data_IF_091806171737
#
_entry.id   IF_091806171737
#
_cell.length_a   1.000
_cell.length_b   1.000
_cell.length_c   1.000
_cell.angle_alpha   90.00
_cell.angle_beta   90.00
_cell.angle_gamma   90.00
#
_symmetry.space_group_name_H-M   'P 1'
#
loop_
_entity.id
_entity.type
_entity.pdbx_description
1 polymer ?
#
# COMPACT_ATOMS: atom_id res chain seq x y z
N UNK A 1 -1.74 1.74 16.24
CA UNK A 1 -1.21 2.69 15.00
C UNK A 1 -1.41 4.16 15.34
N UNK A 2 -0.12 4.84 15.69
CA UNK A 2 0.08 6.05 15.46
C UNK A 2 0.04 6.98 14.18
N UNK A 3 -1.22 7.84 14.09
CA UNK A 3 -0.61 8.85 13.07
C UNK A 3 -0.09 10.14 13.46
N UNK A 4 0.79 10.52 12.64
CA UNK A 4 1.61 12.34 12.60
C UNK A 4 1.47 12.69 12.11
N UNK A 5 0.79 14.05 11.57
CA UNK A 5 0.36 14.97 10.61
C UNK A 5 1.22 16.46 11.03
N UNK A 6 2.39 16.70 9.83
CA UNK A 6 2.96 17.95 10.16
C UNK A 6 2.44 18.47 8.97
N UNK A 7 1.97 19.99 9.40
CA UNK A 7 1.31 20.65 8.52
C UNK A 7 2.77 22.42 8.41
N UNK A 8 2.92 22.95 7.91
CA UNK A 8 3.40 23.81 7.12
C UNK A 8 2.89 25.05 7.04
N UNK A 9 2.40 26.53 7.45
CA UNK A 9 1.10 27.20 7.43
C UNK A 9 2.76 28.66 7.14
N UNK A 10 2.41 28.91 5.28
CA UNK A 10 3.27 29.93 4.99
C UNK A 10 2.76 31.26 4.61
N UNK A 11 3.04 31.84 5.76
CA UNK A 11 2.58 33.33 5.69
C UNK A 11 3.57 33.95 4.30
N UNK A 12 3.17 34.18 3.10
CA UNK A 12 3.92 35.67 2.13
C UNK A 12 3.34 36.53 2.70
N UNK A 13 3.92 37.71 3.11
CA UNK A 13 3.18 38.99 3.17
C UNK A 13 4.41 39.94 2.50
N UNK A 14 3.65 40.44 1.27
CA UNK A 14 4.26 41.32 0.02
C UNK A 14 3.95 42.88 0.68
N UNK A 15 4.74 43.47 0.81
CA UNK A 15 4.68 45.11 1.13
C UNK A 15 4.72 45.53 -0.40
N UNK A 16 2.94 45.77 -0.49
CA UNK A 16 2.36 46.77 -1.61
C UNK A 16 2.91 48.71 -1.05
N UNK A 17 3.04 49.43 -1.52
CA UNK A 17 3.77 50.73 -1.67
C UNK A 17 1.80 51.63 -2.13
N UNK A 18 1.32 52.38 -1.15
CA UNK A 18 0.23 52.87 -1.46
C UNK A 18 0.40 53.84 -2.06
N UNK A 19 -0.55 54.11 -3.47
CA UNK A 19 -1.15 55.92 -3.90
C UNK A 19 -2.16 55.54 -4.03
N UNK A 20 -3.13 56.19 -4.23
CA UNK A 20 -4.52 56.63 -4.48
C UNK A 20 -5.97 56.28 -4.48
N UNK A 21 -7.20 56.24 -4.34
CA UNK A 21 -8.37 56.05 -4.45
C UNK A 21 -9.06 56.01 -5.42
N UNK A 22 -10.29 55.20 -5.64
CA UNK A 22 -11.73 55.45 -5.50
C UNK A 22 -12.48 53.80 -6.08
N UNK A 23 -13.32 53.81 -5.27
CA UNK A 23 -14.20 52.75 -5.81
C UNK A 23 -13.84 51.14 -4.84
N UNK A 24 -14.82 51.28 -4.05
CA UNK A 24 -14.99 50.02 -3.29
C UNK A 24 -15.99 49.17 -3.86
N UNK A 25 -15.17 48.15 -4.73
CA UNK A 25 -16.08 46.50 -5.15
C UNK A 25 -15.21 45.46 -4.03
N UNK A 26 -15.82 45.12 -2.80
CA UNK A 26 -15.44 44.44 -2.43
C UNK A 26 -15.03 42.75 -3.04
N UNK A 27 -14.33 42.73 -3.69
CA UNK A 27 -14.04 41.25 -4.41
C UNK A 27 -13.41 40.69 -2.73
N UNK A 28 -14.89 39.79 -2.21
CA UNK A 28 -14.16 39.02 -1.68
C UNK A 28 -13.78 37.44 -2.16
N UNK A 29 -12.34 37.83 -2.54
CA UNK A 29 -11.42 36.65 -2.69
C UNK A 29 -11.44 35.65 -1.61
N UNK A 30 -12.38 34.70 -1.78
CA UNK A 30 -12.51 33.48 -0.72
C UNK A 30 -11.02 32.83 -1.50
N UNK A 31 -10.13 32.82 -0.78
CA UNK A 31 -8.98 32.53 -0.58
C UNK A 31 -9.02 30.71 -0.56
N UNK A 32 -9.06 30.31 -1.73
CA UNK A 32 -8.92 28.43 -1.41
C UNK A 32 -8.17 28.07 -1.37
N UNK A 33 -7.47 27.98 0.41
CA UNK A 33 -6.70 27.00 0.38
C UNK A 33 -6.37 25.90 -0.26
N UNK A 34 -5.78 26.03 -1.46
CA UNK A 34 -5.66 24.28 -2.13
C UNK A 34 -4.60 23.44 -1.12
N UNK A 35 -5.57 22.52 -0.55
CA UNK A 35 -4.97 20.99 0.23
C UNK A 35 -4.24 20.28 -0.83
N UNK A 36 -3.30 20.24 -0.53
CA UNK A 36 -2.58 19.35 -1.06
C UNK A 36 -3.25 17.91 -0.95
N UNK A 37 -3.83 17.50 -1.49
CA UNK A 37 -4.56 16.13 -1.57
C UNK A 37 -3.34 15.10 -1.67
N UNK A 38 -3.59 13.56 -1.12
CA UNK A 38 -2.56 12.85 -1.10
C UNK A 38 -4.09 11.55 -1.44
N UNK A 39 -3.98 11.09 -2.52
CA UNK A 39 -5.15 10.13 -2.76
C UNK A 39 -4.97 8.91 -2.61
N UNK A 40 -3.82 8.75 -2.95
CA UNK A 40 -3.49 7.04 -2.81
C UNK A 40 -2.03 7.37 -2.07
N UNK A 41 -2.03 5.81 -1.38
CA UNK A 41 -0.38 5.62 -0.70
C UNK A 41 0.68 6.16 -1.20
N UNK A 42 0.96 6.24 -2.37
CA UNK A 42 1.76 7.08 -3.19
C UNK A 42 1.52 8.33 -3.60
N UNK A 43 0.47 9.12 -3.18
CA UNK A 43 0.32 10.24 -3.34
C UNK A 43 -0.45 10.54 -4.95
N UNK A 44 -0.71 11.79 -4.86
CA UNK A 44 -1.45 12.01 -6.44
C UNK A 44 -0.77 11.87 -7.93
N UNK A 45 0.30 11.56 -7.78
CA UNK A 45 1.09 10.64 -9.02
C UNK A 45 2.01 9.54 -8.93
N UNK A 46 1.19 9.12 -7.95
CA UNK A 46 1.46 7.30 -7.78
C UNK A 46 2.98 6.95 -7.22
N UNK A 47 4.03 7.99 -6.62
CA UNK A 47 5.07 8.17 -7.41
C UNK A 47 6.28 8.23 -6.16
N UNK A 48 5.08 8.89 -5.13
CA UNK A 48 5.87 8.82 -3.52
C UNK A 48 6.21 10.23 -3.54
N UNK A 49 6.30 11.19 -4.35
CA UNK A 49 6.54 12.30 -4.54
C UNK A 49 5.30 13.33 -4.64
N UNK A 50 5.90 14.65 -3.53
CA UNK A 50 4.62 15.71 -3.11
C UNK A 50 5.46 16.71 -3.64
N UNK A 51 4.95 17.33 -5.17
CA UNK A 51 5.84 18.16 -5.51
C UNK A 51 6.11 19.52 -5.19
N UNK A 52 4.57 20.29 -4.29
CA UNK A 52 4.35 21.07 -3.50
C UNK A 52 4.90 21.12 -2.56
N UNK A 53 4.90 19.97 -1.62
CA UNK A 53 5.37 20.04 -0.09
C UNK A 53 6.65 20.39 0.29
N UNK A 54 5.76 21.66 1.50
CA UNK A 54 7.28 22.27 2.31
C UNK A 54 7.20 21.51 3.44
N UNK A 55 7.80 20.12 3.89
CA UNK A 55 7.51 19.71 5.05
C UNK A 55 8.60 20.49 5.88
N UNK A 56 8.47 20.35 7.24
CA UNK A 56 9.32 20.47 8.18
C UNK A 56 10.30 20.19 8.61
N UNK A 57 11.38 20.49 8.29
CA UNK A 57 12.66 19.56 8.34
C UNK A 57 13.17 19.32 9.71
N UNK A 58 12.45 19.52 10.87
CA UNK A 58 12.82 19.03 12.08
C UNK A 58 11.32 18.57 12.36
N UNK A 59 11.38 17.24 13.49
CA UNK A 59 9.91 16.99 13.87
C UNK A 59 10.34 16.36 15.23
N UNK A 60 9.46 16.43 16.25
CA UNK A 60 9.52 15.54 17.43
C UNK A 60 8.10 14.96 18.20
N UNK A 61 8.05 14.35 19.69
CA UNK A 61 6.62 14.47 20.05
C UNK A 61 5.92 15.71 20.48
N UNK A 62 6.62 17.10 20.58
CA UNK A 62 6.67 18.30 21.02
C UNK A 62 6.83 18.87 19.82
N UNK A 63 7.76 19.17 18.88
CA UNK A 63 7.77 20.09 17.45
C UNK A 63 7.37 19.47 16.15
N UNK A 64 6.31 20.12 15.78
CA UNK A 64 5.75 20.08 14.59
C UNK A 64 4.75 18.81 14.03
N UNK A 65 4.28 18.78 15.49
CA UNK A 65 3.44 17.88 15.00
C UNK A 65 2.06 18.37 16.02
N UNK A 66 0.71 18.79 14.45
CA UNK A 66 0.03 19.38 14.96
C UNK A 66 -1.47 18.44 15.96
N UNK A 67 -1.29 17.36 15.54
CA UNK A 67 -1.91 16.41 16.40
C UNK A 67 -1.83 14.89 16.25
N UNK A 68 -1.81 13.90 17.37
CA UNK A 68 -1.71 12.52 17.59
C UNK A 68 -2.92 11.45 18.17
N UNK A 69 -3.19 10.67 17.34
CA UNK A 69 -4.79 10.23 17.77
C UNK A 69 -4.25 8.70 17.86
N UNK A 70 -4.85 7.58 18.58
CA UNK A 70 -4.36 5.94 18.78
C UNK A 70 -5.93 5.70 17.40
N UNK A 71 -5.06 5.17 16.97
CA UNK A 71 -6.11 4.33 16.00
C UNK A 71 -6.58 2.90 16.76
N UNK A 72 -7.80 2.99 16.70
CA UNK A 72 -8.43 1.23 16.80
C UNK A 72 -7.80 0.00 16.13
N UNK A 73 -7.77 -0.85 16.61
CA UNK A 73 -7.33 -1.82 15.80
C UNK A 73 -5.91 -2.12 15.44
N UNK A 74 -5.33 -3.08 14.67
CA UNK A 74 -4.54 -3.17 13.90
C UNK A 74 -4.23 -2.59 12.21
N UNK A 75 -3.33 -2.26 11.23
CA UNK A 75 -3.31 -2.23 10.00
C UNK A 75 -1.99 -1.59 9.74
N UNK A 76 -1.54 -1.98 8.34
CA UNK A 76 -0.45 -0.90 7.81
C UNK A 76 -0.56 -0.76 6.59
N UNK A 77 -2.11 -0.26 6.59
CA UNK A 77 -2.75 0.42 5.58
C UNK A 77 -2.09 2.30 5.55
N UNK A 78 -1.54 2.80 4.42
CA UNK A 78 -1.21 3.89 4.53
C UNK A 78 -2.70 5.02 4.24
N UNK A 79 -2.47 5.88 5.14
CA UNK A 79 -3.59 6.80 4.92
C UNK A 79 -3.61 8.05 3.94
N UNK A 80 -4.71 8.35 3.42
CA UNK A 80 -4.90 8.99 2.15
C UNK A 80 -5.84 10.11 2.79
N UNK A 81 -5.71 11.26 2.01
CA UNK A 81 -6.09 12.58 2.25
C UNK A 81 -6.74 13.43 1.26
N UNK A 82 -7.89 13.77 1.25
CA UNK A 82 -8.87 14.38 0.75
C UNK A 82 -9.48 15.59 0.75
N UNK A 83 -8.99 16.98 0.72
CA UNK A 83 -9.58 18.43 1.37
C UNK A 83 -9.08 18.30 3.15
N UNK A 84 -10.30 18.08 4.02
CA UNK A 84 -9.91 18.13 5.40
C UNK A 84 -10.61 16.81 5.20
N UNK A 85 -10.40 15.90 5.07
CA UNK A 85 -10.96 14.35 5.70
C UNK A 85 -9.49 13.66 5.14
N UNK A 86 -9.11 12.54 6.06
CA UNK A 86 -8.23 11.68 5.98
C UNK A 86 -8.55 10.41 6.48
N UNK A 87 -8.44 9.33 5.47
CA UNK A 87 -8.91 7.63 5.32
C UNK A 87 -7.89 6.91 5.89
N UNK A 88 -8.54 6.13 6.50
CA UNK A 88 -7.71 5.07 6.96
C UNK A 88 -8.24 3.71 6.81
N UNK A 89 -7.92 2.46 6.81
CA UNK A 89 -8.02 1.01 6.86
C UNK A 89 -7.78 0.40 8.45
N UNK A 90 -8.39 -0.36 8.95
CA UNK A 90 -8.39 -1.04 10.08
C UNK A 90 -8.83 -2.01 10.36
N UNK A 91 -8.13 -3.03 11.08
CA UNK A 91 -9.00 -4.89 11.28
C UNK A 91 -9.22 -4.47 12.99
N UNK A 92 -10.02 -4.91 14.04
CA UNK A 92 -10.28 -5.21 15.14
C UNK A 92 -10.84 -6.35 15.56
N UNK A 93 -9.87 -6.95 16.10
CA UNK A 93 -10.23 -8.21 16.82
C UNK A 93 -11.39 -8.14 17.67
N UNK A 94 -12.75 -8.61 17.18
CA UNK A 94 -13.80 -8.76 18.42
C UNK A 94 -13.81 -9.01 19.53
N UNK A 95 -13.80 -8.73 20.58
CA UNK A 95 -13.78 -9.18 21.78
C UNK A 95 -14.75 -10.55 22.22
N UNK A 96 -14.25 -11.72 22.93
CA UNK A 96 -14.81 -13.10 23.05
C UNK A 96 -16.06 -12.48 24.07
N UNK A 97 -17.12 -13.07 23.26
CA UNK A 97 -17.79 -12.63 24.19
C UNK A 97 -17.69 -13.56 25.92
N UNK A 98 -17.95 -13.09 26.45
CA UNK A 98 -17.34 -12.89 27.74
C UNK A 98 -18.32 -14.60 27.87
N UNK A 99 -17.93 -15.55 28.30
CA UNK A 99 -18.13 -16.50 28.65
C UNK A 99 -18.90 -16.69 29.86
N UNK A 100 -19.95 -16.50 29.85
CA UNK A 100 -20.81 -16.65 31.38
C UNK A 100 -20.35 -18.15 32.01
N UNK A 101 -19.35 -17.69 33.21
CA UNK A 101 -19.01 -19.00 33.82
C UNK A 101 -20.54 -19.85 34.34
N UNK A 102 -20.72 -20.99 33.33
CA UNK A 102 -21.54 -21.78 34.05
C UNK A 102 -21.09 -22.79 34.82
N UNK A 103 -21.38 -21.93 36.39
CA UNK A 103 -20.56 -23.16 37.32
C UNK A 103 -21.36 -24.42 37.50
N UNK A 104 -20.75 -25.59 36.86
CA UNK A 104 -21.05 -26.99 37.10
C UNK A 104 -19.92 -27.57 37.87
N UNK A 105 -19.29 -27.18 39.35
CA UNK A 105 -18.45 -28.07 40.19
C UNK A 105 -19.33 -29.48 39.97
N UNK A 106 -18.25 -30.50 39.33
CA UNK A 106 -18.14 -31.86 39.66
C UNK A 106 -16.78 -31.87 40.28
N UNK A 107 -16.45 -32.30 41.21
CA UNK A 107 -15.60 -33.06 41.97
C UNK A 107 -15.20 -34.21 41.67
N UNK A 108 -14.52 -34.84 40.95
CA UNK A 108 -13.88 -36.05 40.81
C UNK A 108 -12.34 -35.76 41.28
N UNK A 109 -12.21 -36.27 42.55
CA UNK A 109 -10.79 -36.96 43.20
C UNK A 109 -10.74 -38.34 42.86
N UNK A 110 -9.43 -38.40 41.95
CA UNK A 110 -8.86 -39.57 41.68
C UNK A 110 -7.14 -38.94 41.83
N UNK A 111 -6.67 -39.61 42.59
CA UNK A 111 -4.77 -39.55 42.88
C UNK A 111 -4.08 -39.99 41.09
N UNK A 112 -2.92 -39.28 41.12
CA UNK A 112 -2.34 -39.97 40.06
C UNK A 112 -1.54 -41.21 40.51
N UNK A 113 -1.39 -42.11 38.69
CA UNK A 113 -0.13 -42.61 39.16
C UNK A 113 0.98 -42.79 39.06
N UNK A 114 2.15 -43.10 39.86
CA UNK A 114 3.17 -42.58 39.57
C UNK A 114 4.09 -42.75 38.58
N UNK A 115 5.46 -42.16 38.90
CA UNK A 115 6.28 -41.85 37.62
C UNK A 115 7.11 -43.13 37.34
N UNK A 116 7.40 -43.60 36.58
CA UNK A 116 8.48 -44.53 36.14
C UNK A 116 9.29 -43.99 35.24
N UNK A 117 10.83 -44.10 35.50
CA UNK A 117 11.98 -43.77 34.23
C UNK A 117 11.66 -44.31 33.23
N UNK A 118 11.47 -43.41 32.14
CA UNK A 118 11.89 -43.74 30.58
C UNK A 118 11.93 -42.51 30.12
N UNK A 119 13.20 -43.10 29.28
CA UNK A 119 13.40 -42.06 27.78
C UNK A 119 13.16 -40.99 27.41
N UNK A 120 14.45 -39.99 27.03
CA UNK A 120 14.29 -38.93 26.57
C UNK A 120 13.83 -38.81 25.54
N UNK A 121 12.12 -37.83 24.94
CA UNK A 121 12.15 -37.57 23.70
C UNK A 121 12.59 -36.56 23.46
N UNK A 122 13.63 -36.44 22.74
CA UNK A 122 14.05 -35.28 22.16
C UNK A 122 13.18 -34.50 21.50
N UNK A 123 12.62 -33.16 21.89
CA UNK A 123 11.51 -32.57 21.63
C UNK A 123 12.76 -32.16 20.09
N UNK A 124 11.94 -32.39 19.15
CA UNK A 124 12.57 -31.73 17.60
C UNK A 124 12.09 -30.42 17.89
N UNK A 125 13.41 -29.44 18.12
CA UNK A 125 12.69 -28.20 18.05
C UNK A 125 12.16 -27.81 16.75
N UNK A 126 10.78 -26.79 16.76
CA UNK A 126 10.39 -26.66 15.81
C UNK A 126 11.44 -25.36 15.33
N UNK A 127 11.60 -26.13 14.05
CA UNK A 127 12.44 -24.83 13.06
C UNK A 127 11.05 -23.52 13.31
N UNK A 128 11.88 -22.14 13.62
CA UNK A 128 11.19 -21.03 13.34
C UNK A 128 10.91 -21.03 12.24
N UNK A 129 9.87 -21.06 12.38
CA UNK A 129 8.99 -20.92 10.91
C UNK A 129 9.09 -19.11 10.70
N UNK A 130 9.67 -18.74 9.56
CA UNK A 130 9.65 -17.16 9.03
C UNK A 130 8.14 -16.48 9.19
N UNK A 131 8.22 -15.90 10.35
CA UNK A 131 7.26 -14.96 10.68
C UNK A 131 5.66 -15.05 10.34
N UNK A 132 4.98 -16.80 9.81
CA UNK A 132 3.98 -17.10 9.72
C UNK A 132 2.88 -17.01 11.01
N UNK A 133 1.78 -15.74 11.00
CA UNK A 133 0.92 -16.42 11.46
C UNK A 133 0.16 -17.37 11.82
N UNK A 134 -0.27 -18.00 13.17
CA UNK A 134 -1.74 -18.70 13.11
C UNK A 134 -2.33 -17.99 12.34
N UNK A 135 -3.69 -19.64 12.06
CA UNK A 135 -4.75 -19.24 11.49
C UNK A 135 -5.27 -18.82 12.88
N UNK A 136 -6.39 -17.15 11.95
CA UNK A 136 -6.88 -16.73 13.21
C UNK A 136 -7.87 -17.37 13.60
N UNK A 137 -8.81 -17.80 14.80
CA UNK A 137 -9.69 -18.15 15.20
C UNK A 137 -11.17 -16.94 15.35
N UNK A 138 -10.18 -15.94 15.96
CA UNK A 138 -11.39 -14.64 16.17
C UNK A 138 -11.77 -14.01 14.99
N UNK A 139 -13.18 -13.56 15.78
CA UNK A 139 -13.85 -12.55 14.41
C UNK A 139 -13.34 -11.43 14.49
N UNK A 140 -12.95 -10.22 13.43
CA UNK A 140 -12.31 -9.25 13.14
C UNK A 140 -13.11 -8.14 12.18
N UNK A 141 -13.82 -7.13 12.68
CA UNK A 141 -14.01 -6.02 12.24
C UNK A 141 -12.99 -5.27 11.15
N UNK A 142 -13.84 -5.29 10.10
CA UNK A 142 -12.84 -4.41 9.13
C UNK A 142 -13.52 -3.13 8.72
N UNK A 143 -12.72 -1.87 9.24
CA UNK A 143 -13.54 -0.43 9.05
C UNK A 143 -12.75 0.14 8.41
N UNK A 144 -13.49 1.17 8.02
CA UNK A 144 -13.26 2.49 7.15
C UNK A 144 -13.24 3.18 8.30
N UNK A 145 -12.27 4.36 8.63
CA UNK A 145 -12.11 5.68 9.92
C UNK A 145 -11.92 6.37 8.55
N UNK A 146 -12.64 7.91 8.93
CA UNK A 146 -12.86 9.28 8.44
C UNK A 146 -12.24 9.89 9.69
N UNK A 147 -11.30 10.77 9.11
CA UNK A 147 -10.50 11.76 10.35
C UNK A 147 -10.46 13.19 10.04
N UNK A 148 -11.00 14.18 10.93
CA UNK A 148 -10.54 15.34 10.21
C UNK A 148 -9.07 15.96 10.17
N UNK A 149 -8.81 16.17 9.39
CA UNK A 149 -7.48 16.66 8.94
C UNK A 149 -6.78 17.55 9.90
N UNK A 150 -7.76 18.35 10.45
CA UNK A 150 -6.90 19.56 10.98
C UNK A 150 -7.21 19.03 12.73
N UNK A 151 -8.11 18.38 13.31
CA UNK A 151 -8.11 18.00 14.57
C UNK A 151 -7.74 16.52 14.68
N UNK A 152 -7.71 15.64 14.45
CA UNK A 152 -7.58 14.17 13.65
C UNK A 152 -8.86 13.78 14.84
N UNK A 153 -9.88 14.26 14.94
CA UNK A 153 -11.70 13.88 15.38
C UNK A 153 -12.28 12.62 14.34
N UNK A 154 -12.73 11.30 14.48
CA UNK A 154 -13.48 10.97 13.81
C UNK A 154 -14.50 11.60 12.84
N UNK A 155 -14.51 11.39 11.95
CA UNK A 155 -16.05 12.01 11.61
C UNK A 155 -17.04 11.07 11.46
N UNK A 156 -16.34 10.09 10.67
CA UNK A 156 -17.57 9.10 10.78
C UNK A 156 -16.24 7.44 10.75
N UNK A 157 -16.88 6.67 11.45
CA UNK A 157 -16.08 4.89 10.75
C UNK A 157 -17.77 4.03 10.73
N UNK A 158 -17.30 3.22 9.45
CA UNK A 158 -17.95 1.97 9.25
C UNK A 158 -16.97 0.64 9.00
N UNK A 159 -18.05 -0.46 9.48
CA UNK A 159 -17.37 -1.84 9.48
C UNK A 159 -18.29 -2.17 8.10
N UNK A 160 -16.94 -2.40 7.91
CA UNK A 160 -16.97 -3.02 6.04
C UNK A 160 -17.78 -4.07 5.79
N UNK A 161 -16.65 -5.13 6.80
CA UNK A 161 -17.00 -6.95 6.79
C UNK A 161 -16.66 -7.23 8.03
N UNK A 162 -17.27 -8.46 8.36
CA UNK A 162 -17.19 -8.47 10.06
C UNK A 162 -16.78 -10.33 9.75
N UNK A 163 -15.65 -11.05 9.90
CA UNK A 163 -15.67 -12.09 9.95
C UNK A 163 -14.28 -12.95 10.33
N UNK A 164 -14.08 -14.03 10.64
CA UNK A 164 -12.80 -14.72 11.01
C UNK A 164 -11.93 -15.02 9.66
N UNK A 165 -10.85 -14.33 9.62
CA UNK A 165 -9.98 -14.34 8.49
C UNK A 165 -9.52 -15.76 8.19
N UNK A 166 -9.94 -16.39 6.67
CA UNK A 166 -9.64 -17.51 6.59
C UNK A 166 -7.69 -17.75 6.53
N UNK A 167 -6.92 -17.23 6.45
CA UNK A 167 -5.67 -17.45 6.84
C UNK A 167 -4.48 -16.41 8.02
N UNK A 168 -3.75 -16.57 8.10
CA UNK A 168 -2.88 -15.78 8.95
C UNK A 168 -2.36 -14.33 8.07
N UNK A 169 -1.13 -13.66 8.82
CA UNK A 169 -0.72 -12.44 7.84
C UNK A 169 0.68 -12.68 8.84
N UNK A 170 1.69 -12.07 7.75
CA UNK A 170 3.18 -12.12 8.53
C UNK A 170 3.39 -11.38 9.53
N UNK A 171 3.76 -11.47 10.44
CA UNK A 171 3.82 -10.66 12.05
C UNK A 171 4.43 -8.90 11.84
N UNK A 172 4.89 -8.73 10.83
CA UNK A 172 4.79 -7.08 11.02
C UNK A 172 3.98 -6.21 9.83
N UNK A 173 2.84 -7.32 9.31
CA UNK A 173 1.53 -6.47 9.17
C UNK A 173 0.15 -7.45 9.89
N UNK A 174 -0.65 -6.81 9.23
CA UNK A 174 -1.95 -7.06 9.63
C UNK A 174 -3.34 -7.36 8.64
N UNK A 175 -4.43 -8.10 9.26
CA UNK A 175 -5.70 -7.91 7.91
C UNK A 175 -5.75 -6.42 7.24
N UNK A 176 -5.67 -5.08 7.86
CA UNK A 176 -5.94 -4.40 7.16
C UNK A 176 -4.37 -3.28 6.24
N UNK A 177 -3.78 -4.17 5.38
CA UNK A 177 -2.48 -3.96 5.07
C UNK A 177 -2.69 -3.19 3.44
N UNK A 178 -3.63 -3.64 2.66
CA UNK A 178 -4.30 -2.28 1.51
C UNK A 178 -4.48 -1.32 1.55
N UNK A 179 -3.97 0.22 1.02
CA UNK A 179 -4.25 1.43 1.14
C UNK A 179 -5.60 1.28 0.63
N UNK A 180 -6.43 2.97 1.30
CA UNK A 180 -7.90 3.01 0.23
C UNK A 180 -7.17 3.86 -0.66
N UNK A 181 -7.82 4.12 -1.94
CA UNK A 181 -7.95 5.37 -2.71
C UNK A 181 -9.02 5.99 -3.02
N UNK A 182 -9.09 7.35 -3.26
CA UNK A 182 -9.90 8.37 -3.76
C UNK A 182 -9.82 8.99 -4.81
N UNK A 183 -10.82 9.94 -5.40
CA UNK A 183 -10.29 11.03 -6.06
C UNK A 183 -11.52 11.96 -5.95
N UNK A 184 -12.01 12.09 -4.55
CA UNK A 184 -12.81 12.78 -4.56
C UNK A 184 -14.16 13.00 -4.47
N UNK A 185 -14.57 12.01 -5.61
CA UNK A 185 -16.06 11.41 -5.53
C UNK A 185 -16.15 10.43 -4.59
N UNK A 186 -15.58 9.60 -4.40
CA UNK A 186 -15.53 8.52 -3.80
C UNK A 186 -14.24 7.83 -3.12
N UNK A 187 -14.39 6.74 -2.16
CA UNK A 187 -13.61 6.02 -1.30
C UNK A 187 -13.47 4.78 -1.48
N UNK A 188 -12.47 3.93 -1.94
CA UNK A 188 -12.72 2.90 -2.46
C UNK A 188 -11.54 1.92 -1.64
N UNK A 189 -12.36 1.15 -0.35
CA UNK A 189 -11.75 0.55 0.88
C UNK A 189 -11.46 -0.92 0.27
N UNK A 190 -10.53 -1.24 0.18
CA UNK A 190 -10.25 -2.75 -0.84
C UNK A 190 -9.18 -3.25 0.92
N UNK A 191 -10.64 -4.43 1.40
CA UNK A 191 -9.39 -5.83 2.27
C UNK A 191 -9.30 -6.69 1.77
N UNK A 192 -8.89 -7.23 0.67
CA UNK A 192 -8.41 -8.27 0.25
C UNK A 192 -9.71 -9.44 0.10
N UNK A 193 -9.67 -10.08 0.61
CA UNK A 193 -10.43 -11.44 0.90
C UNK A 193 -11.74 -10.97 1.10
N UNK A 194 -11.84 -9.57 2.08
CA UNK A 194 -13.19 -9.33 2.43
C UNK A 194 -13.70 -8.32 1.41
N UNK A 195 -13.34 -8.46 0.20
CA UNK A 195 -13.73 -7.34 -0.83
C UNK A 195 -13.32 -5.80 -1.08
N UNK A 196 -13.77 -5.51 -2.13
CA UNK A 196 -13.77 -4.13 -1.69
C UNK A 196 -15.14 -3.00 -1.44
N UNK A 197 -15.48 -1.65 -0.93
CA UNK A 197 -16.01 -1.60 -0.75
C UNK A 197 -16.01 0.15 -1.05
N UNK A 198 -16.90 0.37 -1.40
CA UNK A 198 -16.92 1.83 -2.13
C UNK A 198 -18.24 3.10 -1.34
N UNK A 199 -17.21 4.13 -0.95
CA UNK A 199 -18.58 5.10 -0.48
C UNK A 199 -18.03 6.29 -0.92
N UNK A 200 -19.53 7.24 -0.19
CA UNK A 200 -19.40 8.94 -0.66
C UNK A 200 -17.40 9.04 0.46
N UNK A 201 -17.47 10.67 0.33
CA UNK A 201 -16.91 11.25 1.50
C UNK A 201 -17.28 11.30 2.48
N UNK A 202 -19.09 11.07 2.80
CA UNK A 202 -19.43 11.09 3.76
C UNK A 202 -20.19 10.16 4.58
N UNK A 203 -19.44 8.47 4.23
CA UNK A 203 -19.37 7.23 4.60
C UNK A 203 -20.69 6.27 4.04
N UNK A 204 -21.49 7.59 3.05
CA UNK A 204 -22.67 6.29 2.78
C UNK A 204 -22.28 5.52 1.78
N UNK A 205 -22.25 4.08 2.29
CA UNK A 205 -22.26 2.61 1.31
C UNK A 205 -22.74 2.91 -0.45
N UNK A 206 -21.98 3.06 -1.28
CA UNK A 206 -22.48 2.76 -2.60
C UNK A 206 -22.54 1.46 -3.68
N UNK A 207 -21.43 0.83 -3.10
CA UNK A 207 -21.05 -0.77 -3.32
C UNK A 207 -20.13 -1.72 -2.75
N UNK A 208 -20.55 -2.68 -2.65
CA UNK A 208 -19.33 -3.39 -2.29
C UNK A 208 -19.21 -4.72 -3.46
N UNK A 209 -18.00 -5.80 -3.51
CA UNK A 209 -17.67 -6.56 -4.39
C UNK A 209 -16.59 -7.45 -3.58
N UNK A 210 -17.22 -9.02 -3.52
CA UNK A 210 -15.79 -9.99 -2.44
C UNK A 210 -16.13 -10.36 -4.76
N UNK A 211 -14.38 -10.73 -3.83
CA UNK A 211 -13.48 -11.52 -4.96
C UNK A 211 -12.98 -13.14 -5.13
N UNK A 212 -13.02 -13.70 -3.61
CA UNK A 212 -13.13 -15.06 -2.71
C UNK A 212 -12.34 -14.99 -1.82
N UNK A 213 -11.31 -15.46 -1.62
CA UNK A 213 -10.42 -15.83 -0.72
C UNK A 213 -9.01 -16.31 -1.53
N UNK A 214 -7.88 -15.68 -1.50
CA UNK A 214 -6.81 -15.23 -1.51
C UNK A 214 -5.74 -16.29 -1.03
N UNK A 215 -5.23 -17.22 -1.28
CA UNK A 215 -4.19 -18.13 -0.93
C UNK A 215 -3.16 -17.30 -1.05
N UNK A 216 -2.38 -16.93 -0.04
CA UNK A 216 -0.56 -16.35 -0.18
C UNK A 216 0.15 -17.66 0.39
N UNK A 217 1.61 -16.86 -0.21
CA UNK A 217 2.76 -18.04 0.12
C UNK A 217 2.49 -17.59 1.39
N UNK A 218 2.96 -19.27 1.49
CA UNK A 218 3.22 -19.22 3.44
C UNK A 218 2.58 -18.78 4.21
N UNK A 219 0.86 -18.36 4.01
CA UNK A 219 0.22 -17.42 4.89
C UNK A 219 0.40 -16.26 5.03
N UNK A 220 1.00 -15.59 4.25
CA UNK A 220 2.09 -13.79 4.50
C UNK A 220 0.82 -13.19 5.02
N UNK A 221 -0.05 -13.48 4.13
CA UNK A 221 -1.34 -12.18 3.95
C UNK A 221 -1.43 -11.51 2.90
N UNK A 222 -2.49 -10.84 2.63
CA UNK A 222 -2.67 -9.97 1.90
C UNK A 222 -2.10 -8.18 1.73
N UNK A 223 -1.85 -7.76 0.79
CA UNK A 223 -1.20 -6.49 0.89
C UNK A 223 -1.11 -5.71 0.00
N UNK A 224 -1.68 -5.94 -1.31
CA UNK A 224 -1.38 -5.02 -2.69
C UNK A 224 -2.54 -4.41 -2.84
N UNK A 225 -2.50 -2.94 -2.64
CA UNK A 225 -3.65 -1.88 -2.82
C UNK A 225 -4.21 -1.84 -4.16
N UNK A 226 -5.55 -1.41 -4.28
CA UNK A 226 -6.13 -0.96 -5.61
C UNK A 226 -5.23 0.61 -6.31
N UNK A 227 -5.69 0.27 -7.44
CA UNK A 227 -4.85 1.61 -8.49
C UNK A 227 -6.22 1.88 -8.72
N UNK A 228 -6.61 3.63 -9.19
CA UNK A 228 -7.92 4.16 -9.48
C UNK A 228 -7.03 5.12 -10.57
N UNK A 229 -7.88 4.93 -11.78
CA UNK A 229 -7.40 6.22 -12.89
C UNK A 229 -9.17 6.61 -13.69
N UNK A 230 -9.06 8.03 -13.93
CA UNK A 230 -10.55 8.54 -13.71
C UNK A 230 -11.88 7.48 -13.12
N UNK A 231 -12.47 6.65 -13.99
CA UNK A 231 -13.65 5.88 -13.83
C UNK A 231 -13.22 4.33 -13.92
N UNK A 232 -12.10 4.26 -13.67
CA UNK A 232 -11.62 2.47 -13.64
C UNK A 232 -10.61 2.65 -12.84
N UNK A 233 -11.20 1.44 -11.64
CA UNK A 233 -10.16 0.77 -10.46
C UNK A 233 -9.62 -0.37 -11.07
N UNK A 234 -8.73 -0.77 -10.20
CA UNK A 234 -7.69 -2.21 -10.78
C UNK A 234 -7.20 -2.87 -9.55
N UNK A 235 -7.95 -4.30 -9.06
CA UNK A 235 -7.10 -5.04 -8.29
C UNK A 235 -6.42 -6.08 -8.99
N UNK A 236 -5.21 -6.33 -8.54
CA UNK A 236 -4.13 -7.59 -8.66
C UNK A 236 -4.76 -8.39 -7.52
N UNK A 237 -4.66 -9.37 -8.20
CA UNK A 237 -4.90 -10.79 -7.10
C UNK A 237 -4.33 -12.16 -7.94
N UNK A 238 -3.48 -11.66 -7.22
CA UNK A 238 -1.86 -12.71 -7.48
C UNK A 238 -2.02 -14.06 -6.34
N UNK A 239 -3.00 -15.07 -6.46
CA UNK A 239 -2.35 -16.49 -5.64
C UNK A 239 -1.79 -17.73 -5.81
N UNK A 240 -1.91 -18.36 -4.75
CA UNK A 240 -1.06 -19.60 -5.25
C UNK A 240 -2.11 -20.69 -5.15
N UNK A 241 -3.23 -20.33 -6.32
CA UNK A 241 -3.94 -21.27 -6.85
C UNK A 241 -4.15 -20.68 -8.24
N UNK A 242 -4.81 -21.31 -8.62
CA UNK A 242 -5.17 -21.62 -10.15
C UNK A 242 -6.24 -20.74 -10.38
N UNK A 243 -6.59 -19.64 -9.53
CA UNK A 243 -7.68 -18.41 -9.51
C UNK A 243 -6.93 -16.62 -9.45
N UNK A 244 -5.98 -17.18 -9.68
CA UNK A 244 -5.29 -15.24 -9.90
C UNK A 244 -5.54 -15.06 -10.98
N UNK A 245 -5.70 -13.27 -10.98
CA UNK A 245 -6.41 -12.86 -11.94
C UNK A 245 -6.00 -10.99 -11.53
N UNK A 246 -5.95 -10.32 -12.72
CA UNK A 246 -6.23 -8.96 -12.65
C UNK A 246 -7.46 -8.41 -12.98
N UNK A 247 -8.34 -7.69 -12.57
CA UNK A 247 -9.46 -7.17 -13.06
C UNK A 247 -9.63 -5.31 -12.54
N UNK A 248 -10.26 -4.99 -13.76
CA UNK A 248 -10.80 -3.57 -13.58
C UNK A 248 -12.37 -3.54 -13.22
N UNK A 249 -12.47 -2.68 -12.43
CA UNK A 249 -14.51 -2.61 -12.07
C UNK A 249 -14.66 -0.93 -13.02
N UNK A 250 -15.81 -0.26 -12.92
CA UNK A 250 -16.00 1.32 -13.06
C UNK A 250 -16.53 1.21 -11.56
N UNK A 251 -15.49 2.65 -11.21
CA UNK A 251 -15.32 3.00 -9.83
C UNK A 251 -16.99 3.14 -9.07
N UNK A 252 -17.78 3.69 -10.10
CA UNK A 252 -19.37 4.53 -9.42
C UNK A 252 -20.12 2.61 -9.06
N UNK A 253 -19.67 2.28 -9.95
CA UNK A 253 -21.25 0.75 -9.95
C UNK A 253 -20.34 -0.52 -9.32
N UNK A 254 -19.35 -0.62 -9.18
CA UNK A 254 -18.89 -1.42 -8.63
C UNK A 254 -18.71 -3.13 -10.02
N UNK A 255 -19.46 -2.34 -11.11
CA UNK A 255 -19.50 -3.14 -12.32
C UNK A 255 -17.99 -3.74 -13.22
N UNK A 256 -17.96 -5.09 -13.39
CA UNK A 256 -16.70 -5.52 -13.88
C UNK A 256 -16.86 -5.03 -15.36
N UNK A 257 -15.73 -4.77 -15.80
CA UNK A 257 -15.18 -3.83 -17.09
C UNK A 257 -14.45 -5.04 -18.00
N UNK A 258 -13.71 -5.49 -17.37
CA UNK A 258 -12.79 -6.94 -17.38
C UNK A 258 -11.77 -7.55 -16.68
N UNK A 259 -11.76 -8.80 -17.19
CA UNK A 259 -11.12 -9.41 -15.86
C UNK A 259 -10.17 -10.40 -16.52
N UNK A 260 -8.95 -10.50 -16.65
CA UNK A 260 -7.81 -11.85 -17.24
C UNK A 260 -7.24 -12.50 -16.06
N UNK A 261 -7.36 -13.52 -16.65
CA UNK A 261 -6.80 -14.89 -15.59
C UNK A 261 -5.05 -14.32 -15.81
N UNK A 262 -4.22 -14.67 -15.04
CA UNK A 262 -3.10 -14.57 -14.56
C UNK A 262 -2.34 -15.76 -14.78
N UNK A 263 -1.80 -16.41 -13.76
CA UNK A 263 -0.63 -17.84 -14.01
C UNK A 263 0.75 -17.50 -13.06
N UNK A 264 0.06 -16.27 -11.80
CA UNK A 264 1.45 -15.95 -11.58
C UNK A 264 1.28 -16.46 -9.74
N UNK A 265 1.95 -16.55 -9.36
CA UNK A 265 1.92 -17.20 -7.69
C UNK A 265 1.93 -15.45 -7.06
N UNK A 266 1.71 -15.73 -5.72
CA UNK A 266 1.56 -14.51 -4.91
C UNK A 266 2.70 -13.26 -4.92
N UNK A 267 1.87 -12.05 -4.99
CA UNK A 267 2.85 -10.86 -5.80
C UNK A 267 2.04 -9.65 -4.67
N UNK A 268 2.51 -8.92 -4.31
CA UNK A 268 2.29 -7.68 -3.36
C UNK A 268 2.25 -6.91 -4.20
N UNK A 269 2.89 -6.53 -4.95
CA UNK A 269 3.09 -5.16 -5.64
C UNK A 269 1.71 -4.63 -6.23
N UNK A 270 1.41 -3.46 -5.87
CA UNK A 270 0.43 -2.34 -5.95
C UNK A 270 0.00 -2.19 -7.65
N UNK A 271 -1.15 -2.61 -8.56
CA UNK A 271 -0.83 -2.39 -9.81
C UNK A 271 -0.44 -0.32 -10.02
N UNK A 272 0.82 -0.43 -10.94
CA UNK A 272 0.76 1.12 -11.16
C UNK A 272 0.33 1.44 -12.46
N UNK A 273 -0.86 2.65 -12.55
CA UNK A 273 -0.58 2.99 -13.66
C UNK A 273 -0.10 4.26 -14.59
N UNK A 274 0.46 3.98 -15.98
CA UNK A 274 0.89 5.16 -16.16
C UNK A 274 -0.07 5.61 -17.56
N UNK A 275 0.22 6.64 -18.08
CA UNK A 275 -0.28 7.45 -19.45
C UNK A 275 1.04 7.25 -20.36
N UNK A 276 1.20 6.94 -21.37
CA UNK A 276 1.88 7.28 -22.46
C UNK A 276 1.36 7.19 -24.03
N UNK A 277 1.77 8.31 -24.73
CA UNK A 277 1.18 9.01 -26.35
C UNK A 277 -0.38 8.90 -26.00
N UNK A 278 -1.16 9.26 -24.84
CA UNK A 278 -2.60 9.81 -25.04
C UNK A 278 -3.23 7.85 -24.37
N UNK A 279 -2.45 7.22 -24.32
CA UNK A 279 -2.77 5.83 -23.48
C UNK A 279 -2.63 5.12 -22.23
N UNK A 280 -3.41 5.02 -21.60
CA UNK A 280 -3.26 4.32 -20.10
C UNK A 280 -3.07 2.94 -20.08
N UNK A 281 -2.15 2.55 -19.21
CA UNK A 281 -1.94 1.51 -19.11
C UNK A 281 -1.58 0.74 -18.03
N UNK A 282 -1.85 -0.05 -17.41
CA UNK A 282 -1.31 -0.71 -15.91
C UNK A 282 -0.41 -1.62 -16.39
N UNK A 283 0.71 -1.46 -14.70
CA UNK A 283 1.82 -2.07 -14.84
C UNK A 283 2.06 -2.86 -13.71
N UNK A 284 2.38 -4.32 -13.63
CA UNK A 284 2.00 -5.30 -12.67
C UNK A 284 3.51 -6.03 -12.68
N UNK A 285 4.28 -5.78 -11.33
CA UNK A 285 5.41 -6.60 -10.88
C UNK A 285 4.55 -8.04 -10.82
N UNK A 286 5.24 -8.70 -11.15
CA UNK A 286 4.93 -10.42 -10.37
C UNK A 286 6.09 -10.96 -10.46
N UNK A 287 5.83 -12.26 -9.84
CA UNK A 287 7.24 -13.63 -10.20
C UNK A 287 7.93 -13.75 -11.41
N UNK A 288 9.24 -13.34 -11.19
CA UNK A 288 9.82 -13.79 -12.51
C UNK A 288 9.58 -13.08 -14.15
N UNK A 289 8.73 -11.65 -13.88
CA UNK A 289 8.04 -10.67 -15.01
C UNK A 289 7.88 -9.46 -14.06
N UNK A 290 7.54 -9.18 -15.64
CA UNK A 290 6.40 -7.18 -15.53
C UNK A 290 5.61 -7.85 -16.43
N UNK A 291 4.68 -7.17 -16.44
CA UNK A 291 3.58 -7.04 -17.27
C UNK A 291 2.58 -6.09 -16.94
N UNK A 292 1.90 -5.59 -18.22
CA UNK A 292 1.29 -4.35 -19.24
C UNK A 292 0.34 -4.73 -19.67
N UNK A 293 -0.88 -3.74 -19.16
CA UNK A 293 -2.44 -4.40 -20.13
C UNK A 293 -2.73 -2.75 -19.90
N UNK A 294 -3.20 -2.61 -21.09
CA UNK A 294 -4.50 -1.63 -21.69
C UNK A 294 -5.38 -1.46 -20.42
N UNK A 295 -5.70 -0.13 -20.22
CA UNK A 295 -6.10 0.06 -19.12
C UNK A 295 -7.98 -0.40 -19.07
N UNK A 296 -8.11 0.16 -20.68
CA UNK A 296 -9.67 0.48 -20.52
C UNK A 296 -9.91 -0.95 -21.36
N UNK A 297 -9.04 -1.86 -21.79
CA UNK A 297 -9.70 -3.08 -22.48
C UNK A 297 -9.19 -4.61 -21.94
N UNK A 298 -8.24 -4.17 -20.84
CA UNK A 298 -7.17 -5.56 -20.47
C UNK A 298 -6.74 -5.90 -20.79
N UNK A 299 -6.57 -5.45 -22.33
CA UNK A 299 -5.50 -6.73 -23.19
C UNK A 299 -4.21 -6.32 -22.63
N UNK A 300 -3.21 -7.74 -22.61
CA UNK A 300 -1.83 -7.44 -22.60
C UNK A 300 -0.98 -6.66 -23.77
N UNK A 301 -0.71 -5.56 -23.22
CA UNK A 301 0.51 -4.85 -24.48
C UNK A 301 1.40 -4.99 -24.58
N UNK A 302 2.33 -6.00 -23.28
CA UNK A 302 3.96 -6.57 -22.84
C UNK A 302 3.91 -7.52 -21.67
N UNK A 303 5.09 -7.93 -22.14
CA UNK A 303 5.46 -8.73 -20.66
C UNK A 303 7.10 -8.78 -20.50
N UNK A 304 7.88 -8.69 -19.71
CA UNK A 304 8.96 -8.59 -19.86
C UNK A 304 9.62 -9.42 -18.36
N UNK A 305 10.29 -10.33 -18.95
CA UNK A 305 10.61 -11.16 -18.15
C UNK A 305 11.94 -10.65 -16.98
N UNK A 306 12.71 -11.29 -16.35
CA UNK A 306 13.90 -11.54 -15.33
C UNK A 306 13.84 -10.40 -13.62
N UNK A 307 12.63 -10.30 -13.03
CA UNK A 307 12.55 -10.19 -11.98
C UNK A 307 12.55 -11.44 -10.94
N UNK A 308 13.20 -11.12 -9.78
CA UNK A 308 13.38 -12.30 -9.07
C UNK A 308 11.45 -12.80 -8.66
N UNK A 309 11.58 -13.92 -7.32
CA UNK A 309 10.18 -13.92 -6.82
C UNK A 309 9.78 -13.40 -5.81
N UNK A 310 8.32 -12.99 -5.58
CA UNK A 310 8.03 -12.43 -3.90
C UNK A 310 7.99 -10.38 -4.82
N UNK A 311 7.91 -10.06 -5.71
CA UNK A 311 8.18 -8.48 -5.95
C UNK A 311 6.96 -7.82 -5.18
N UNK A 312 7.29 -7.23 -4.17
CA UNK A 312 6.81 -5.88 -3.09
C UNK A 312 6.59 -4.55 -4.28
N UNK A 313 7.84 -4.33 -4.34
CA UNK A 313 7.69 -2.94 -4.51
C UNK A 313 7.34 -2.64 -5.90
N UNK A 314 6.42 -1.69 -5.66
CA UNK A 314 5.35 -0.81 -7.22
C UNK A 314 6.23 0.08 -8.08
N UNK A 315 6.38 -0.54 -9.31
CA UNK A 315 6.76 0.55 -10.41
C UNK A 315 6.41 2.08 -10.16
N UNK A 316 7.55 2.45 -10.48
CA UNK A 316 7.63 3.96 -11.28
C UNK A 316 8.46 4.21 -12.35
N UNK A 317 7.51 5.60 -12.93
CA UNK A 317 7.89 5.74 -14.28
C UNK A 317 7.79 7.02 -14.42
N UNK A 318 8.69 7.41 -15.71
CA UNK A 318 9.03 8.63 -16.28
C UNK A 318 7.94 8.88 -17.49
N UNK A 319 8.18 9.73 -18.68
CA UNK A 319 7.13 9.78 -19.36
C UNK A 319 7.60 8.34 -20.56
N UNK A 320 8.88 8.00 -20.66
CA UNK A 320 9.16 7.02 -21.74
C UNK A 320 9.66 6.07 -20.90
N UNK A 321 9.72 5.53 -19.85
CA UNK A 321 10.80 4.82 -18.98
C UNK A 321 9.47 4.01 -17.73
N UNK A 322 9.50 2.76 -17.32
CA UNK A 322 8.88 2.10 -16.26
C UNK A 322 10.12 1.53 -15.59
N UNK A 323 10.22 1.82 -14.67
CA UNK A 323 11.87 0.99 -13.58
C UNK A 323 10.48 -0.12 -13.01
N UNK A 324 10.86 -1.49 -12.52
CA UNK A 324 10.37 -2.19 -11.65
C UNK A 324 11.71 -2.65 -10.76
N UNK A 325 11.49 -3.29 -9.81
CA UNK A 325 12.31 -4.65 -8.92
C UNK A 325 12.17 -5.38 -8.38
N UNK A 326 12.58 -6.19 -7.82
CA UNK A 326 12.36 -6.87 -7.08
C UNK A 326 13.45 -7.42 -6.33
N UNK A 327 13.76 -7.89 -4.58
CA UNK A 327 14.73 -7.82 -3.86
C UNK A 327 14.71 -9.34 -3.30
N UNK A 328 14.28 -10.01 -2.96
CA UNK A 328 14.03 -11.09 -2.81
C UNK A 328 14.66 -12.05 -3.62
N UNK A 329 16.00 -12.82 -2.63
CA UNK A 329 16.55 -13.65 -3.49
C UNK A 329 17.80 -13.49 -4.79
N UNK A 330 16.44 -12.99 -5.92
CA UNK A 330 16.91 -12.42 -6.78
C UNK A 330 17.02 -10.22 -7.09
N UNK A 331 17.93 -9.82 -6.39
CA UNK A 331 17.95 -8.35 -6.95
C UNK A 331 18.00 -7.85 -8.26
N UNK A 332 17.28 -7.06 -8.58
CA UNK A 332 17.24 -7.08 -9.70
C UNK A 332 16.14 -5.17 -9.73
N UNK A 333 16.93 -4.63 -10.64
CA UNK A 333 16.39 -3.12 -11.30
C UNK A 333 16.31 -3.38 -12.98
N UNK A 334 14.80 -3.78 -13.36
CA UNK A 334 14.63 -3.33 -14.96
C UNK A 334 14.19 -1.76 -15.18
N UNK A 335 14.89 -1.21 -16.26
CA UNK A 335 14.24 0.06 -17.28
C UNK A 335 13.93 -0.49 -18.20
N UNK A 336 12.15 -0.09 -18.49
CA UNK A 336 11.46 -1.14 -19.63
C UNK A 336 11.27 0.56 -20.28
N UNK A 337 11.71 0.36 -21.60
CA UNK A 337 10.85 1.38 -22.61
C UNK A 337 9.32 1.54 -23.17
N UNK A 338 8.59 2.61 -22.42
CA UNK A 338 6.92 2.41 -23.23
C UNK A 338 6.83 2.51 -24.39
N UNK A 339 5.72 2.28 -24.77
CA UNK A 339 5.26 2.35 -26.42
C UNK A 339 5.51 1.14 -26.84
N UNK A 340 6.05 -0.03 -26.53
CA UNK A 340 6.78 -0.98 -27.05
C UNK A 340 5.58 -1.96 -27.03
N UNK A 341 5.41 -3.43 -27.37
CA UNK A 341 4.50 -4.66 -27.59
C UNK A 341 5.08 -5.79 -27.56
N UNK A 342 4.36 -7.01 -26.86
CA UNK A 342 4.96 -8.01 -27.05
C UNK A 342 5.80 -8.69 -26.24
N UNK A 343 6.67 -10.09 -26.00
CA UNK A 343 7.22 -9.88 -24.81
C UNK A 343 8.86 -8.71 -25.43
N UNK A 344 8.93 -8.65 -24.53
CA UNK A 344 9.73 -7.40 -24.21
C UNK A 344 11.62 -8.17 -24.01
N UNK A 345 11.66 -9.42 -23.65
CA UNK A 345 12.72 -10.09 -22.31
C UNK A 345 13.60 -10.26 -23.51
N UNK A 346 14.73 -9.51 -23.04
CA UNK A 346 16.07 -9.09 -23.51
C UNK A 346 16.53 -8.49 -25.21
N UNK A 347 15.59 -8.06 -25.89
CA UNK A 347 15.31 -6.62 -26.40
C UNK A 347 15.95 -5.69 -25.93
N UNK A 348 16.26 -4.83 -27.20
CA UNK A 348 16.01 -3.23 -27.24
C UNK A 348 15.16 -2.61 -26.28
N UNK A 349 14.19 -2.54 -25.66
CA UNK A 349 13.29 -2.39 -24.90
C UNK A 349 13.58 -2.29 -23.13
N UNK A 350 14.15 -3.36 -22.63
CA UNK A 350 15.44 -3.23 -21.40
C UNK A 350 16.43 -2.06 -21.99
N UNK A 351 16.20 -1.06 -21.25
CA UNK A 351 17.03 -0.08 -21.58
C UNK A 351 19.01 -0.31 -21.28
N UNK A 352 18.17 -0.64 -19.67
CA UNK A 352 19.66 -0.96 -18.69
C UNK A 352 18.54 -2.04 -17.62
N UNK A 353 19.66 -2.57 -16.75
CA UNK A 353 19.37 -3.51 -15.71
C UNK A 353 20.50 -3.35 -14.77
N UNK A 354 20.21 -3.66 -13.16
CA UNK A 354 21.07 -3.62 -12.39
C UNK A 354 20.53 -4.51 -11.24
N UNK A 355 21.25 -5.40 -10.29
CA UNK A 355 21.23 -6.88 -9.94
C UNK A 355 22.37 -6.77 -8.50
N UNK A 356 22.26 -5.50 -7.99
CA UNK A 356 22.79 -5.43 -6.76
C UNK A 356 22.27 -4.59 -5.87
N UNK A 357 21.88 -4.99 -4.09
CA UNK A 357 21.24 -4.12 -3.20
C UNK A 357 20.10 -3.45 -3.50
N UNK A 358 19.17 -4.41 -4.61
CA UNK A 358 18.04 -3.95 -5.05
C UNK A 358 16.97 -4.12 -3.79
N UNK A 359 15.76 -3.14 -3.82
CA UNK A 359 14.90 -3.11 -2.98
C UNK A 359 14.09 -4.33 -2.94
N UNK A 360 13.63 -4.91 -1.68
CA UNK A 360 12.74 -6.23 -1.08
C UNK A 360 11.28 -5.54 -1.20
N UNK A 361 10.92 -4.73 0.30
CA UNK A 361 9.53 -4.53 0.54
C UNK A 361 9.53 -3.00 0.08
N UNK A 362 10.71 -1.64 0.32
CA UNK A 362 10.20 -0.18 -0.43
C UNK A 362 10.57 -0.61 -1.68
N UNK A 363 9.42 0.60 -2.22
CA UNK A 363 8.64 0.55 -3.53
C UNK A 363 10.21 1.73 -3.97
N UNK A 364 10.36 2.14 -5.06
CA UNK A 364 11.53 3.26 -5.51
C UNK A 364 10.63 4.70 -5.32
N UNK A 365 11.62 5.58 -5.71
CA UNK A 365 11.19 7.01 -5.90
C UNK A 365 12.27 8.01 -6.57
N UNK A 366 11.32 8.41 -7.70
CA UNK A 366 11.94 9.17 -9.27
C UNK A 366 11.40 10.55 -8.97
N UNK A 367 12.58 11.30 -8.90
CA UNK A 367 12.50 12.17 -8.75
C UNK A 367 13.27 13.17 -9.75
N UNK A 368 12.75 13.71 -11.01
CA UNK A 368 13.51 13.99 -12.70
C UNK A 368 13.91 13.55 -13.12
N UNK A 369 15.16 13.06 -13.01
CA UNK A 369 16.28 12.10 -13.62
C UNK A 369 17.02 11.17 -12.64
N UNK A 370 16.54 11.34 -11.17
CA UNK A 370 16.88 10.47 -10.71
C UNK A 370 16.32 8.91 -9.54
N UNK A 371 16.84 8.34 -9.73
CA UNK A 371 15.46 7.17 -9.52
C UNK A 371 16.50 6.58 -7.95
N UNK A 372 15.94 6.59 -6.83
CA UNK A 372 15.77 6.17 -5.72
C UNK A 372 15.59 5.00 -5.11
N UNK A 373 16.47 4.51 -4.36
CA UNK A 373 15.27 3.24 -3.79
C UNK A 373 16.59 2.55 -2.79
N UNK A 374 15.98 2.08 -1.44
CA UNK A 374 16.38 1.32 -0.31
C UNK A 374 17.03 -0.45 -0.63
N UNK A 375 17.44 -0.72 -0.36
CA UNK A 375 17.84 -2.31 -0.18
C UNK A 375 17.50 -2.95 1.18
N UNK A 376 16.04 -3.15 1.82
CA UNK A 376 15.76 -3.41 2.84
C UNK A 376 16.56 -4.06 3.54
N UNK A 377 17.20 -4.72 3.33
CA UNK A 377 18.03 -5.86 3.82
C UNK A 377 19.54 -5.20 4.24
N UNK A 378 19.55 -4.67 3.57
CA UNK A 378 21.19 -3.85 3.71
C UNK A 378 21.26 -2.26 4.36
N UNK A 379 20.00 -1.93 4.53
CA UNK A 379 19.73 -0.16 4.72
C UNK A 379 20.66 0.97 3.52
N UNK A 380 20.77 0.08 2.58
CA UNK A 380 21.82 1.24 1.50
C UNK A 380 20.72 1.62 0.83
N UNK A 381 20.74 3.30 0.77
CA UNK A 381 20.05 3.99 -0.07
C UNK A 381 20.74 4.35 -1.33
N UNK A 382 20.58 4.22 -2.60
CA UNK A 382 21.30 4.02 -3.90
C UNK A 382 20.35 5.38 -4.51
N UNK A 383 21.31 6.04 -5.13
CA UNK A 383 20.59 6.74 -6.16
C UNK A 383 20.97 6.43 -7.76
N UNK A 384 20.58 6.36 -8.75
CA UNK A 384 20.81 5.86 -9.79
C UNK A 384 20.43 7.53 -10.91
N UNK A 385 21.16 7.37 -11.82
CA UNK A 385 20.56 8.39 -13.44
C UNK A 385 19.45 7.58 -13.66
N UNK A 386 18.55 8.05 -14.33
CA UNK A 386 17.33 6.95 -14.71
C UNK A 386 17.32 6.83 -15.94
N UNK A 387 18.16 7.56 -16.75
CA UNK A 387 18.35 7.23 -17.94
C UNK A 387 19.71 6.38 -18.71
N UNK A 388 20.23 6.36 -17.90
CA UNK A 388 21.87 5.76 -18.22
C UNK A 388 21.89 4.63 -17.31
N UNK A 389 20.97 4.32 -16.38
CA UNK A 389 21.06 3.12 -15.04
C UNK A 389 22.54 3.36 -14.06
N UNK A 390 23.16 4.48 -14.66
CA UNK A 390 24.16 5.08 -13.72
C UNK A 390 24.32 5.06 -12.31
N UNK A 391 24.99 4.05 -11.33
CA UNK A 391 25.18 4.37 -9.73
C UNK A 391 25.88 5.86 -10.00
N UNK A 392 24.60 6.70 -9.09
CA UNK A 392 25.29 8.36 -9.01
C UNK A 392 26.09 8.14 -7.30
N UNK A 393 25.46 7.66 -6.40
CA UNK A 393 25.68 7.49 -4.89
C UNK A 393 25.21 6.85 -4.54
N UNK A 394 25.26 6.38 -3.26
CA UNK A 394 24.84 4.89 -2.24
C UNK A 394 25.44 5.50 -0.55
N UNK A 395 24.27 5.69 0.24
CA UNK A 395 24.90 6.03 1.39
C UNK A 395 24.09 4.40 2.23
N UNK A 396 24.98 4.26 3.11
CA UNK A 396 24.55 3.16 4.53
C UNK A 396 23.62 4.06 5.23
N UNK A 397 22.34 3.83 5.51
CA UNK A 397 21.23 4.21 6.65
C UNK A 397 21.31 4.23 8.02
N UNK A 398 22.16 2.94 8.08
CA UNK A 398 21.41 2.36 8.95
C UNK A 398 20.74 1.22 9.22
N UNK A 399 20.34 0.04 10.05
CA UNK A 399 19.09 -0.63 10.03
C UNK A 399 17.77 -0.03 11.00
N UNK A 400 18.57 0.75 11.56
CA UNK A 400 17.09 1.25 12.57
C UNK A 400 16.75 2.90 11.74
N UNK A 401 17.05 2.95 10.56
CA UNK A 401 16.30 3.97 9.96
C UNK A 401 15.82 3.59 8.56
N UNK A 402 16.39 2.30 8.52
CA UNK A 402 16.06 1.68 7.26
C UNK A 402 14.81 0.56 7.74
N UNK A 403 14.39 0.55 9.45
CA UNK A 403 12.90 0.13 9.71
C UNK A 403 11.70 1.14 9.63
N UNK A 404 12.62 2.33 10.35
CA UNK A 404 12.00 3.53 10.13
C UNK A 404 11.20 3.68 8.63
N UNK A 405 12.07 3.50 7.33
CA UNK A 405 11.97 3.91 5.97
C UNK A 405 10.50 2.58 5.51
N UNK A 406 11.11 1.75 5.87
CA UNK A 406 10.38 0.63 5.66
C UNK A 406 8.74 0.56 6.45
N UNK A 407 8.43 0.88 7.76
CA UNK A 407 7.46 1.54 8.58
C UNK A 407 6.84 3.16 7.99
N UNK A 408 7.52 3.76 7.25
CA UNK A 408 7.47 4.91 7.07
C UNK A 408 7.05 5.49 5.39
N UNK A 409 7.92 4.64 4.64
CA UNK A 409 7.50 4.62 3.13
C UNK A 409 6.07 3.72 3.18
N UNK A 410 5.80 3.13 3.49
CA UNK A 410 4.39 2.74 3.92
C UNK A 410 3.19 3.34 4.79
N UNK A 411 3.84 4.43 5.66
CA UNK A 411 3.02 4.69 6.07
C UNK A 411 2.91 6.70 6.79
N UNK A 412 3.97 7.18 6.02
CA UNK A 412 4.10 8.54 7.17
C UNK A 412 4.36 9.56 6.42
#
# INVERSE_FOLDING_TARGET
MVVNIAISESSIICPMKTTTPLSCLLLLATLTVAHANWPTWRGPLANGVAPQADPPLEWSETKNVKWKVKLPGQGTATPIVWGDKLFILTAIAAEKPAETASATNTSSTNPPPASGPGEGQRRRGGGGGFGRGDKPTQMHEFIVLCLDRQTGKTLWQKTAKTEVPHEGHHQDHGFASASPVTDGEVVLAYFGSRGMHCYDLDGNLKWSKEFGHMITRAGFGEGASPALHGNIVVVNWDDETDNDFIIALDKRTGKELWKNPRNEPTGWSTPFIVEHDGKAQVIVSASGRIRSYDLATGKELWACGGLGSNPIPTPVANNDTVFAMSGHREPKVTAIALGRTGDLTGTDAVRWSYNKSTPYVPSPVLIGDRLYFISGNTGKLSCFDAKTGQLIGAHMIGAEVTELIQGYVVGK
#
